data_IF_820097089472
#
_entry.id   IF_820097089472
#
_cell.length_a   1.000
_cell.length_b   1.000
_cell.length_c   1.000
_cell.angle_alpha   90.00
_cell.angle_beta   90.00
_cell.angle_gamma   90.00
#
_symmetry.space_group_name_H-M   'P 1'
#
loop_
_entity.id
_entity.type
_entity.pdbx_description
1 polymer ?
#
# COMPACT_ATOMS: atom_id res chain seq x y z
N UNK A 1 -12.50 -17.40 0.76
CA UNK A 1 -11.32 -17.89 -0.27
C UNK A 1 -11.18 -16.52 -0.57
N UNK A 2 -12.01 -16.35 -1.97
CA UNK A 2 -12.18 -15.23 -2.93
C UNK A 2 -12.16 -13.53 -2.43
N UNK A 3 -12.67 -13.27 -1.22
CA UNK A 3 -12.60 -11.99 -0.46
C UNK A 3 -11.27 -12.05 0.25
N UNK A 4 -10.79 -12.88 0.69
CA UNK A 4 -9.77 -12.83 1.41
C UNK A 4 -8.54 -12.23 0.71
N UNK A 5 -8.13 -13.03 -0.58
CA UNK A 5 -7.33 -13.02 -1.64
C UNK A 5 -7.42 -11.64 -2.27
N UNK A 6 -8.79 -11.08 -2.66
CA UNK A 6 -8.86 -9.84 -3.25
C UNK A 6 -8.15 -8.71 -1.85
N UNK A 7 -8.82 -8.82 -0.60
CA UNK A 7 -7.75 -7.75 0.23
C UNK A 7 -6.59 -8.18 0.45
N UNK A 8 -6.11 -9.14 0.22
CA UNK A 8 -4.68 -9.45 0.33
C UNK A 8 -3.67 -8.55 -0.89
N UNK A 9 -4.29 -8.65 -2.03
CA UNK A 9 -4.19 -8.24 -3.33
C UNK A 9 -4.03 -6.52 -3.09
N UNK A 10 -5.31 -6.04 -2.83
CA UNK A 10 -5.26 -4.58 -2.14
C UNK A 10 -4.00 -4.11 -1.77
N UNK A 11 -4.06 -5.02 -0.31
CA UNK A 11 -3.04 -4.61 1.02
C UNK A 11 -1.42 -4.86 -0.15
N UNK A 12 -1.50 -5.68 -0.70
CA UNK A 12 -0.31 -5.24 -1.05
C UNK A 12 0.33 -4.84 -2.34
N UNK A 13 -0.81 -3.72 -3.12
CA UNK A 13 -0.17 -2.90 -3.94
C UNK A 13 -0.52 -1.66 -3.14
N UNK A 14 -1.40 -1.39 -2.04
CA UNK A 14 -1.32 -0.02 -1.23
C UNK A 14 0.07 -0.23 -0.31
N UNK A 15 0.61 -1.20 0.41
CA UNK A 15 1.42 -1.10 0.88
C UNK A 15 2.87 -1.04 0.39
N UNK A 16 3.11 -1.88 -1.21
CA UNK A 16 4.09 -1.36 -1.58
C UNK A 16 4.05 0.05 -2.51
N UNK A 17 3.08 0.59 -3.35
CA UNK A 17 3.01 1.86 -3.37
C UNK A 17 3.56 3.07 -1.94
N UNK A 18 2.86 2.50 -1.00
CA UNK A 18 3.44 3.69 -0.14
C UNK A 18 5.02 3.70 0.80
N UNK A 19 5.84 1.97 0.52
CA UNK A 19 7.36 1.80 0.53
C UNK A 19 7.68 2.61 -0.23
N UNK A 20 7.29 2.51 -1.39
CA UNK A 20 7.93 3.23 -2.39
C UNK A 20 8.15 4.78 -2.85
N UNK A 21 6.46 5.35 -2.30
CA UNK A 21 6.71 7.12 -2.44
C UNK A 21 7.76 7.28 -0.95
N UNK A 22 7.76 6.61 -0.01
CA UNK A 22 8.49 7.04 1.65
C UNK A 22 10.14 6.52 0.72
N UNK A 23 10.32 5.83 0.42
CA UNK A 23 11.75 5.47 -0.33
C UNK A 23 12.27 6.43 -1.12
N UNK A 24 11.57 6.74 -2.21
CA UNK A 24 11.80 7.74 -3.54
C UNK A 24 12.11 9.19 -3.00
N UNK A 25 10.76 9.44 -1.94
CA UNK A 25 10.42 11.64 -2.09
C UNK A 25 10.23 11.56 -0.61
N UNK A 26 10.16 10.38 0.75
CA UNK A 26 9.81 10.96 1.94
C UNK A 26 8.65 11.09 2.01
N UNK A 27 7.33 11.15 1.25
CA UNK A 27 6.24 11.15 1.07
C UNK A 27 5.14 9.83 1.70
N UNK A 28 4.37 9.99 2.80
CA UNK A 28 3.59 8.68 3.00
C UNK A 28 2.44 8.80 2.96
N UNK A 29 1.92 8.03 2.35
CA UNK A 29 0.45 7.67 1.78
C UNK A 29 -0.65 7.84 2.67
N UNK A 30 -0.08 7.14 4.06
CA UNK A 30 -0.98 6.24 4.71
C UNK A 30 -1.11 7.60 5.60
N UNK A 31 -0.10 8.39 6.21
CA UNK A 31 -0.13 9.59 6.97
C UNK A 31 -1.04 11.18 6.29
N UNK A 32 -1.18 11.01 5.21
CA UNK A 32 -1.73 11.92 4.49
C UNK A 32 -3.05 12.01 3.96
N UNK A 33 -3.91 11.05 4.71
CA UNK A 33 -5.88 10.96 4.71
C UNK A 33 -6.07 10.69 6.06
#
# INVERSE_FOLDING_TARGET
MKALSLTAMVLLIVGGLNWGLVGAASFDLVATI
#
